data_IF_306707297258
#
_entry.id   IF_306707297258
#
_cell.length_a   1.000
_cell.length_b   1.000
_cell.length_c   1.000
_cell.angle_alpha   90.00
_cell.angle_beta   90.00
_cell.angle_gamma   90.00
#
_symmetry.space_group_name_H-M   'P 1'
#
loop_
_entity.id
_entity.type
_entity.pdbx_description
1 polymer ?
#
# COMPACT_ATOMS: atom_id res chain seq x y z
N UNK A 1 4.77 -1.52 8.44
CA UNK A 1 5.82 -0.63 6.61
C UNK A 1 4.62 -0.88 5.75
N UNK A 2 4.78 0.28 4.85
CA UNK A 2 4.38 0.69 3.73
C UNK A 2 5.20 -0.21 2.65
N UNK A 3 5.91 -1.51 2.66
CA UNK A 3 6.65 -1.87 1.94
C UNK A 3 6.58 -1.33 0.17
N UNK A 4 7.67 -1.14 -0.31
CA UNK A 4 7.58 -1.48 -1.88
C UNK A 4 8.74 -2.56 -2.08
N UNK A 5 7.52 -3.75 -2.45
CA UNK A 5 8.70 -5.16 -2.48
C UNK A 5 10.28 -5.15 -3.03
N UNK A 6 9.86 -4.36 -4.19
CA UNK A 6 11.40 -3.99 -5.17
C UNK A 6 12.64 -3.75 -4.04
N UNK A 7 12.43 -3.23 -2.97
CA UNK A 7 13.31 -2.35 -2.29
C UNK A 7 14.15 -3.60 -1.39
N UNK A 8 13.79 -4.57 -0.81
CA UNK A 8 14.32 -5.99 -0.18
C UNK A 8 15.39 -6.59 -1.29
N UNK A 9 14.90 -6.19 -2.62
CA UNK A 9 16.44 -6.85 -3.13
C UNK A 9 17.41 -5.81 -3.86
N UNK A 10 17.83 -4.65 -3.56
CA UNK A 10 18.61 -3.72 -3.53
C UNK A 10 19.93 -4.20 -2.53
N UNK A 11 20.80 -4.59 -2.87
CA UNK A 11 21.99 -4.49 -2.59
C UNK A 11 22.84 -4.13 -1.07
N UNK A 12 22.46 -2.80 -0.95
CA UNK A 12 22.58 -1.48 0.65
C UNK A 12 21.50 -2.14 1.20
N UNK A 13 19.75 -3.20 0.92
CA UNK A 13 18.97 -3.07 1.68
C UNK A 13 18.86 -4.59 2.26
N UNK A 14 19.52 -5.59 1.93
CA UNK A 14 19.71 -7.18 2.23
C UNK A 14 19.35 -7.30 3.81
N UNK A 15 19.83 -6.69 4.84
CA UNK A 15 19.34 -6.83 5.74
C UNK A 15 17.47 -5.94 6.45
N UNK A 16 17.04 -5.57 5.91
CA UNK A 16 15.52 -4.76 5.60
C UNK A 16 14.85 -6.01 6.06
N UNK A 17 14.63 -6.85 5.29
CA UNK A 17 13.50 -8.08 5.75
C UNK A 17 13.90 -8.72 6.98
N UNK A 18 14.72 -9.02 7.29
CA UNK A 18 14.95 -9.71 8.83
C UNK A 18 14.86 -8.89 9.49
N UNK A 19 15.37 -7.53 9.35
CA UNK A 19 15.20 -5.88 10.59
C UNK A 19 13.44 -6.08 11.18
N UNK A 20 12.71 -5.80 9.92
CA UNK A 20 11.10 -5.93 9.89
C UNK A 20 10.46 -7.01 10.69
N UNK A 21 10.94 -8.49 10.16
CA UNK A 21 10.37 -9.17 10.84
C UNK A 21 11.36 -9.62 12.32
N UNK A 22 12.12 -8.95 13.11
CA UNK A 22 12.75 -8.96 14.24
C UNK A 22 12.63 -8.09 14.97
N UNK A 23 11.91 -6.75 14.20
CA UNK A 23 10.67 -5.53 15.01
C UNK A 23 9.24 -6.55 15.02
N UNK A 24 8.82 -7.24 14.76
CA UNK A 24 7.26 -7.64 14.22
C UNK A 24 6.47 -6.72 13.64
N UNK A 25 6.95 -6.29 12.54
CA UNK A 25 6.54 -4.83 11.94
C UNK A 25 5.41 -5.48 10.64
N UNK A 26 4.44 -4.96 10.90
CA UNK A 26 3.08 -5.14 9.66
C UNK A 26 3.57 -4.71 8.72
N UNK A 27 3.38 -5.69 7.89
CA UNK A 27 3.82 -4.86 6.44
C UNK A 27 2.46 -5.21 5.26
N UNK A 28 2.41 -3.76 4.46
CA UNK A 28 1.36 -3.77 3.85
C UNK A 28 2.29 -3.49 2.68
N UNK A 29 2.24 -4.19 1.30
CA UNK A 29 2.93 -4.41 0.89
C UNK A 29 1.94 -3.67 -1.21
N UNK A 30 2.24 -2.81 -1.56
CA UNK A 30 1.85 -2.64 -3.74
C UNK A 30 1.58 -3.76 -4.40
N UNK A 31 0.59 -4.57 -4.59
CA UNK A 31 0.95 -5.73 -5.49
C UNK A 31 -0.66 -5.37 -6.59
N UNK A 32 -0.30 -4.30 -7.50
CA UNK A 32 -1.47 -4.10 -8.36
C UNK A 32 -2.04 -4.95 -9.19
N UNK A 33 -1.77 -5.92 -9.55
CA UNK A 33 -2.09 -7.24 -10.19
C UNK A 33 -1.65 -8.27 -9.40
N UNK A 34 -1.95 -10.02 -9.54
CA UNK A 34 -1.40 -11.22 -9.86
C UNK A 34 -0.97 -11.66 -11.34
N UNK A 35 -1.38 -10.81 -12.12
CA UNK A 35 -0.55 -11.22 -13.35
C UNK A 35 0.58 -10.17 -13.89
N UNK A 36 1.44 -10.88 -14.33
CA UNK A 36 2.95 -10.26 -14.95
C UNK A 36 2.42 -8.96 -15.52
N UNK A 37 1.81 -9.76 -16.76
CA UNK A 37 1.88 -8.49 -17.79
C UNK A 37 1.37 -7.24 -17.69
N UNK A 38 0.05 -6.90 -16.38
CA UNK A 38 -0.48 -5.71 -16.04
C UNK A 38 0.66 -5.09 -14.83
N UNK A 39 1.27 -6.23 -13.75
CA UNK A 39 2.28 -5.46 -13.63
C UNK A 39 3.14 -4.40 -13.85
N UNK A 40 3.95 -5.44 -15.20
CA UNK A 40 4.71 -4.65 -15.66
C UNK A 40 4.81 -3.54 -16.34
N UNK A 41 3.36 -3.46 -17.51
CA UNK A 41 2.67 -2.78 -17.57
C UNK A 41 2.53 -1.32 -16.87
N UNK A 42 2.04 -1.40 -15.53
CA UNK A 42 2.01 -0.18 -14.69
C UNK A 42 3.38 0.45 -14.08
N UNK A 43 4.40 -0.45 -14.06
CA UNK A 43 5.54 -0.63 -12.93
C UNK A 43 6.64 -0.08 -13.50
N UNK A 44 6.78 -1.10 -15.03
CA UNK A 44 7.63 -1.57 -15.75
C UNK A 44 8.13 -2.47 -15.81
N UNK A 45 8.81 -3.27 -16.64
CA UNK A 45 9.33 -4.63 -17.32
C UNK A 45 9.83 -5.39 -15.72
N UNK A 46 9.86 -6.50 -15.78
CA UNK A 46 10.58 -7.43 -14.98
C UNK A 46 10.09 -6.58 -13.14
N UNK A 47 9.22 -5.77 -12.72
CA UNK A 47 9.15 -5.35 -11.32
C UNK A 47 8.13 -6.75 -11.17
N UNK A 48 7.34 -7.79 -11.67
CA UNK A 48 6.45 -8.42 -11.07
C UNK A 48 7.19 -9.48 -10.38
N UNK A 49 8.50 -9.77 -11.08
CA UNK A 49 9.46 -10.60 -11.21
C UNK A 49 10.46 -10.53 -9.52
N UNK A 50 10.70 -9.03 -9.41
CA UNK A 50 11.21 -8.62 -8.48
C UNK A 50 10.22 -8.17 -6.96
N UNK A 51 9.38 -7.89 -7.40
CA UNK A 51 8.14 -8.35 -5.98
C UNK A 51 7.78 -9.75 -5.81
N UNK A 52 7.91 -10.77 -6.33
CA UNK A 52 7.91 -11.98 -6.27
C UNK A 52 9.23 -12.40 -5.52
N UNK A 53 10.06 -12.23 -5.82
CA UNK A 53 11.65 -12.17 -4.41
C UNK A 53 11.74 -11.72 -3.29
N UNK A 54 10.95 -10.13 -3.48
CA UNK A 54 10.52 -10.01 -2.20
C UNK A 54 9.50 -10.58 -1.24
N UNK A 55 8.37 -10.84 -1.71
CA UNK A 55 7.32 -12.01 -1.14
C UNK A 55 7.87 -13.34 -0.60
N UNK A 56 8.84 -13.52 -1.07
CA UNK A 56 9.40 -14.75 -1.21
C UNK A 56 10.41 -14.77 -0.05
N UNK A 57 11.14 -13.94 -0.02
CA UNK A 57 11.97 -13.71 1.23
C UNK A 57 11.32 -13.17 2.47
N UNK A 58 9.89 -12.57 2.49
CA UNK A 58 8.79 -12.43 3.31
C UNK A 58 8.59 -14.06 4.00
N UNK A 59 8.23 -14.36 3.20
CA UNK A 59 7.11 -15.88 3.76
C UNK A 59 8.23 -17.14 4.41
N UNK A 60 9.50 -16.63 3.42
CA UNK A 60 10.99 -17.53 3.89
C UNK A 60 11.21 -16.80 5.70
N UNK A 61 10.88 -15.92 6.38
CA UNK A 61 10.79 -15.43 7.53
C UNK A 61 9.45 -15.39 8.23
N UNK A 62 8.30 -15.69 7.72
CA UNK A 62 7.58 -16.35 8.52
C UNK A 62 6.05 -15.28 7.93
N UNK A 63 6.15 -14.89 7.40
CA UNK A 63 5.01 -13.48 6.84
C UNK A 63 3.94 -13.98 6.13
N UNK A 64 3.18 -13.89 6.41
CA UNK A 64 1.81 -14.36 5.93
C UNK A 64 1.21 -15.76 6.27
N UNK A 65 1.98 -16.43 7.38
CA UNK A 65 1.73 -17.82 7.70
C UNK A 65 0.74 -17.68 9.09
N UNK A 66 -0.06 -18.69 9.28
CA UNK A 66 -1.22 -18.63 10.46
C UNK A 66 -0.30 -18.65 11.73
N UNK A 67 0.50 -19.00 11.90
CA UNK A 67 1.23 -18.95 13.32
C UNK A 67 2.46 -18.12 13.57
N UNK A 68 2.69 -17.32 12.77
CA UNK A 68 4.22 -16.86 12.86
C UNK A 68 4.05 -15.18 13.60
N UNK A 69 2.94 -15.01 13.82
CA UNK A 69 2.42 -13.58 14.38
C UNK A 69 2.62 -12.45 13.21
N UNK A 70 3.29 -12.87 12.19
CA UNK A 70 3.73 -11.77 10.89
C UNK A 70 2.98 -11.58 9.74
N UNK A 71 2.54 -10.28 9.84
CA UNK A 71 1.85 -9.69 9.30
C UNK A 71 2.26 -9.29 7.69
N UNK A 72 1.24 -9.93 6.71
CA UNK A 72 2.11 -9.71 5.51
C UNK A 72 0.17 -9.20 4.75
N UNK A 73 0.05 -8.09 4.55
CA UNK A 73 -1.37 -7.98 3.36
C UNK A 73 -0.96 -7.19 2.45
N UNK A 74 -1.54 -7.09 1.15
CA UNK A 74 -1.42 -6.94 -0.10
C UNK A 74 -2.34 -5.81 -0.51
N UNK A 75 -2.03 -4.50 -1.19
CA UNK A 75 -3.06 -3.58 -1.76
C UNK A 75 -3.07 -4.05 -3.17
N UNK A 76 -4.30 -3.80 -3.67
CA UNK A 76 -4.96 -3.72 -5.03
C UNK A 76 -5.29 -2.17 -5.34
N UNK A 77 -5.16 -1.82 -6.31
CA UNK A 77 -5.61 -0.66 -6.93
C UNK A 77 -5.95 -0.71 -8.74
N UNK A 78 -6.53 -0.44 -9.07
CA UNK A 78 -7.16 -0.07 -10.68
C UNK A 78 -5.90 0.42 -11.07
N UNK A 79 -6.00 0.08 -12.41
CA UNK A 79 -4.83 0.75 -13.43
C UNK A 79 -5.22 2.35 -13.43
N UNK A 80 -6.40 2.31 -13.77
CA UNK A 80 -7.42 3.46 -14.47
C UNK A 80 -8.40 4.46 -13.55
N UNK A 81 -9.34 5.25 -14.24
CA UNK A 81 -10.18 5.72 -12.92
C UNK A 81 -11.34 5.11 -13.28
N UNK A 82 -11.16 3.44 -12.57
CA UNK A 82 -12.12 2.96 -12.03
C UNK A 82 -12.38 2.22 -10.90
N UNK A 83 -13.61 2.15 -10.33
CA UNK A 83 -13.69 1.39 -9.08
C UNK A 83 -13.18 -0.26 -8.62
N UNK A 84 -12.09 -0.54 -7.44
CA UNK A 84 -11.90 -1.83 -7.62
C UNK A 84 -13.13 -2.83 -7.58
N UNK A 85 -13.02 -4.10 -7.67
CA UNK A 85 -13.44 -5.02 -7.70
C UNK A 85 -13.85 -5.08 -6.36
N UNK A 86 -14.84 -6.34 -5.57
CA UNK A 86 -15.32 -6.77 -3.99
C UNK A 86 -13.55 -7.00 -3.61
N UNK A 87 -13.55 -6.93 -2.44
CA UNK A 87 -12.38 -7.43 -2.02
C UNK A 87 -12.22 -8.65 -1.87
N UNK A 88 -13.33 -8.92 -1.25
CA UNK A 88 -13.81 -10.45 -0.78
C UNK A 88 -13.45 -11.82 -1.70
N UNK A 89 -13.42 -11.33 -3.29
CA UNK A 89 -13.67 -12.26 -4.11
C UNK A 89 -12.33 -11.99 -5.20
N UNK A 90 -11.92 -10.98 -4.99
CA UNK A 90 -10.38 -10.62 -5.53
C UNK A 90 -9.25 -10.91 -4.29
N UNK A 91 -9.59 -11.12 -3.59
CA UNK A 91 -8.48 -11.70 -1.95
C UNK A 91 -8.25 -13.29 -2.46
N UNK A 92 -9.78 -13.72 -2.49
CA UNK A 92 -9.39 -15.17 -3.21
C UNK A 92 -9.16 -15.40 -4.55
N UNK A 93 -9.26 -14.90 -4.94
CA UNK A 93 -8.72 -14.94 -6.53
C UNK A 93 -6.46 -14.76 -6.49
N UNK A 94 -6.20 -13.96 -5.75
CA UNK A 94 -5.17 -13.58 -5.38
C UNK A 94 -4.44 -14.58 -4.42
N UNK A 95 -5.20 -15.16 -3.68
CA UNK A 95 -4.36 -16.01 -2.64
C UNK A 95 -4.14 -17.32 -3.10
N UNK A 96 -5.95 -17.48 -4.26
CA UNK A 96 -5.64 -19.18 -5.36
C UNK A 96 -4.31 -19.18 -5.93
N UNK A 97 -4.27 -17.85 -6.70
CA UNK A 97 -3.62 -17.40 -8.16
C UNK A 97 -1.71 -17.44 -7.81
N UNK A 98 -1.29 -16.78 -6.74
CA UNK A 98 -0.39 -16.39 -5.96
C UNK A 98 0.29 -17.50 -5.21
N UNK A 99 -0.55 -18.63 -4.39
CA UNK A 99 -0.31 -19.75 -4.39
C UNK A 99 0.14 -21.04 -5.04
N UNK A 100 -0.78 -21.09 -5.90
CA UNK A 100 -0.66 -22.10 -6.78
C UNK A 100 0.19 -21.89 -8.06
N UNK A 101 1.01 -20.73 -8.67
CA UNK A 101 1.83 -20.89 -9.17
C UNK A 101 2.65 -20.04 -8.34
N UNK A 102 3.03 -19.53 -7.22
CA UNK A 102 4.17 -19.11 -7.17
C UNK A 102 4.71 -19.64 -5.57
N UNK A 103 3.84 -20.67 -4.72
CA UNK A 103 3.96 -20.73 -3.75
C UNK A 103 3.67 -19.38 -2.23
N UNK A 104 3.16 -18.42 -2.50
CA UNK A 104 2.92 -17.14 -2.26
C UNK A 104 1.93 -17.13 -1.43
N UNK A 105 1.67 -16.70 0.00
CA UNK A 105 1.01 -16.87 1.21
C UNK A 105 1.26 -15.04 1.42
N UNK A 106 -0.29 -14.96 1.97
CA UNK A 106 -0.26 -13.55 2.75
C UNK A 106 -1.68 -13.72 3.28
N UNK A 107 -1.89 -12.69 4.84
CA UNK A 107 -3.00 -12.70 5.11
C UNK A 107 -4.30 -11.75 4.71
N UNK A 108 -3.88 -10.78 4.24
CA UNK A 108 -5.24 -9.68 3.42
C UNK A 108 -4.98 -9.55 2.67
N UNK A 109 -5.76 -9.28 1.44
CA UNK A 109 -5.66 -8.26 0.63
C UNK A 109 -6.65 -6.91 0.75
N UNK A 110 -5.98 -5.69 0.41
CA UNK A 110 -6.97 -4.43 0.93
C UNK A 110 -7.32 -3.80 -0.97
N UNK A 111 -8.67 -3.69 -1.01
CA UNK A 111 -8.53 -2.83 -2.25
C UNK A 111 -8.90 -1.37 -1.98
N UNK A 112 -8.16 -0.37 -2.97
CA UNK A 112 -8.06 0.77 -2.78
C UNK A 112 -8.40 1.32 -4.24
N UNK A 113 -9.80 2.60 -4.16
CA UNK A 113 -9.66 3.47 -5.52
C UNK A 113 -8.60 4.58 -5.34
N UNK A 114 -8.31 4.57 -6.37
CA UNK A 114 -6.80 5.55 -6.74
C UNK A 114 -7.71 6.66 -6.04
N UNK A 115 -6.75 7.67 -5.24
CA UNK A 115 -6.73 9.04 -4.85
C UNK A 115 -6.34 9.78 -6.30
N UNK A 116 -7.02 11.26 -6.72
CA UNK A 116 -6.90 11.90 -7.72
C UNK A 116 -5.62 12.68 -7.19
N UNK A 117 -4.53 12.47 -6.59
CA UNK A 117 -3.71 13.46 -6.44
C UNK A 117 -2.47 13.10 -7.53
N UNK A 118 -1.31 14.27 -7.60
CA UNK A 118 -0.07 13.84 -8.12
C UNK A 118 -0.32 13.75 -9.16
N UNK A 119 0.55 12.74 -9.85
CA UNK A 119 0.47 11.46 -11.05
C UNK A 119 -0.86 11.45 -11.57
N UNK A 120 -1.10 11.19 -10.92
CA UNK A 120 -2.60 10.55 -11.29
C UNK A 120 -3.63 11.45 -11.33
N UNK A 121 -3.33 12.38 -10.26
CA UNK A 121 -4.43 13.53 -10.92
C UNK A 121 -3.88 14.25 -12.25
N UNK A 122 -3.13 14.56 -12.03
CA UNK A 122 -2.52 15.14 -13.60
C UNK A 122 -2.27 14.22 -15.16
N UNK A 123 -2.30 13.16 -14.86
CA UNK A 123 -3.04 12.66 -15.99
C UNK A 123 -4.35 12.15 -16.18
N UNK A 124 -5.47 12.22 -14.88
CA UNK A 124 -7.06 12.42 -15.27
C UNK A 124 -7.35 13.63 -15.78
N UNK A 125 -6.63 15.21 -15.30
CA UNK A 125 -6.74 16.21 -15.89
C UNK A 125 -6.35 15.97 -17.29
N UNK A 126 -5.28 15.59 -18.09
CA UNK A 126 -4.97 15.47 -19.21
C UNK A 126 -5.57 14.82 -20.22
N UNK A 127 -6.19 13.77 -19.70
CA UNK A 127 -7.23 12.86 -20.57
C UNK A 127 -8.74 13.75 -20.52
N UNK A 128 -9.26 14.41 -19.62
CA UNK A 128 -10.32 15.28 -19.48
C UNK A 128 -11.14 14.08 -18.47
N UNK A 129 -10.69 13.59 -17.82
CA UNK A 129 -11.46 12.50 -17.16
C UNK A 129 -11.32 12.73 -15.39
N UNK A 130 -11.12 13.53 -15.03
CA UNK A 130 -11.16 14.38 -13.70
C UNK A 130 -12.51 14.54 -12.72
N UNK A 131 -13.23 15.48 -13.58
CA UNK A 131 -14.47 15.45 -13.30
C UNK A 131 -15.55 14.13 -13.00
N UNK A 132 -15.17 13.51 -13.93
CA UNK A 132 -16.24 12.25 -13.99
C UNK A 132 -15.49 11.41 -13.42
N UNK A 133 -14.26 11.28 -13.02
CA UNK A 133 -13.79 10.31 -11.52
C UNK A 133 -14.71 10.70 -10.37
N UNK A 134 -14.27 12.00 -10.19
CA UNK A 134 -14.18 12.55 -9.09
C UNK A 134 -16.31 12.43 -8.67
N UNK A 135 -16.86 12.44 -9.66
CA UNK A 135 -18.22 11.92 -9.45
C UNK A 135 -18.51 10.73 -9.39
N UNK A 136 -17.54 10.08 -10.06
CA UNK A 136 -17.74 8.07 -10.06
C UNK A 136 -17.35 8.15 -8.17
N UNK A 137 -16.36 8.53 -7.73
CA UNK A 137 -16.17 8.52 -6.55
C UNK A 137 -17.22 9.05 -5.29
N UNK A 138 -17.43 9.97 -5.62
CA UNK A 138 -18.60 10.79 -4.92
C UNK A 138 -20.53 9.75 -4.71
N UNK A 139 -20.42 9.43 -6.03
CA UNK A 139 -21.88 8.14 -6.22
C UNK A 139 -21.63 6.92 -5.72
N UNK A 140 -20.13 6.58 -5.73
CA UNK A 140 -19.90 5.15 -4.91
C UNK A 140 -19.89 5.88 -3.47
N UNK A 141 -20.29 6.43 -2.76
CA UNK A 141 -19.63 6.71 -1.60
C UNK A 141 -20.36 5.31 -0.53
N UNK A 142 -20.03 5.16 0.41
CA UNK A 142 -20.47 4.32 1.39
C UNK A 142 -20.15 4.95 3.19
N UNK A 143 -21.11 5.25 3.97
CA UNK A 143 -20.65 5.75 5.26
C UNK A 143 -20.14 4.47 5.67
N UNK A 144 -20.75 3.32 5.34
CA UNK A 144 -20.28 2.35 6.21
C UNK A 144 -19.21 1.84 6.27
N UNK A 145 -18.18 2.34 5.39
CA UNK A 145 -16.75 2.58 5.12
C UNK A 145 -15.77 3.32 6.29
N UNK A 146 -16.73 4.37 6.91
CA UNK A 146 -16.38 5.67 7.68
C UNK A 146 -15.37 5.14 8.80
N UNK A 147 -16.02 4.39 9.65
CA UNK A 147 -15.88 3.32 10.57
C UNK A 147 -13.90 2.74 9.74
N UNK A 148 -13.66 2.69 8.97
CA UNK A 148 -12.82 1.68 8.75
C UNK A 148 -11.52 2.23 7.97
N UNK A 149 -12.12 4.21 7.66
CA UNK A 149 -10.65 4.80 6.82
C UNK A 149 -9.99 4.30 7.69
N UNK A 150 -8.63 4.34 7.06
CA UNK A 150 -7.11 4.14 7.62
C UNK A 150 -6.34 5.64 8.21
N UNK A 151 -7.09 6.61 7.79
CA UNK A 151 -6.38 7.83 8.18
C UNK A 151 -7.09 8.21 9.13
N UNK A 152 -8.18 7.77 10.20
CA UNK A 152 -8.95 7.90 11.60
C UNK A 152 -7.56 7.87 12.34
N UNK A 153 -7.16 6.74 12.53
CA UNK A 153 -6.03 6.24 13.24
C UNK A 153 -4.70 6.18 13.28
N UNK A 154 -4.19 6.33 11.75
CA UNK A 154 -2.78 6.42 11.57
C UNK A 154 -2.05 7.85 11.52
N UNK A 155 -0.97 8.16 12.22
CA UNK A 155 -0.18 8.55 12.41
C UNK A 155 0.84 8.24 10.99
N UNK A 156 1.12 9.55 9.90
CA UNK A 156 2.38 8.91 9.28
C UNK A 156 3.64 10.08 9.09
N UNK A 157 4.63 10.03 9.01
CA UNK A 157 5.99 9.86 9.58
C UNK A 157 6.62 10.18 8.21
N UNK A 158 7.29 11.27 7.59
CA UNK A 158 7.98 11.13 6.24
C UNK A 158 9.08 10.87 6.72
N UNK A 159 9.99 10.92 5.49
CA UNK A 159 11.24 10.60 6.53
C UNK A 159 12.82 11.42 6.75
N UNK A 160 12.15 12.89 6.96
CA UNK A 160 12.52 13.74 7.59
C UNK A 160 12.06 13.49 8.89
N UNK A 161 11.03 13.40 9.30
CA UNK A 161 10.84 12.77 10.74
C UNK A 161 9.43 14.12 10.90
N UNK A 162 8.64 14.83 9.83
CA UNK A 162 7.68 15.61 10.33
C UNK A 162 6.51 14.40 10.23
N UNK A 163 5.25 15.06 10.92
CA UNK A 163 4.29 14.04 11.11
C UNK A 163 3.24 14.75 10.87
N UNK A 164 2.05 13.90 10.29
CA UNK A 164 1.28 14.34 9.11
C UNK A 164 -0.27 13.26 9.66
N UNK A 165 -1.53 13.48 9.84
CA UNK A 165 -2.58 12.94 10.05
C UNK A 165 -3.29 11.90 8.95
N UNK A 166 -2.38 11.94 7.69
CA UNK A 166 -3.06 10.87 6.78
C UNK A 166 -1.40 10.81 5.92
N UNK A 167 -1.38 9.49 5.27
CA UNK A 167 -0.71 9.42 4.23
C UNK A 167 -0.78 10.27 3.16
N UNK A 168 -1.95 9.99 2.90
CA UNK A 168 -2.44 11.41 1.26
C UNK A 168 -2.23 13.21 1.98
N UNK A 169 -2.00 13.07 2.94
CA UNK A 169 -1.84 14.70 3.14
C UNK A 169 -0.35 14.85 3.28
N UNK A 170 0.42 13.48 3.79
CA UNK A 170 1.87 13.65 3.71
C UNK A 170 2.29 14.07 2.17
N UNK A 171 1.63 13.28 0.87
CA UNK A 171 1.47 13.46 -0.31
C UNK A 171 1.55 14.45 -1.22
N UNK A 172 0.28 15.65 -0.26
CA UNK A 172 -0.15 16.95 -0.63
C UNK A 172 1.01 17.61 0.16
N UNK A 173 1.62 17.28 0.90
CA UNK A 173 2.28 18.03 1.78
C UNK A 173 1.64 19.67 2.99
N UNK A 174 0.47 18.80 3.34
CA UNK A 174 -0.35 19.14 4.01
C UNK A 174 -0.12 18.50 5.57
N UNK A 175 0.23 20.16 6.05
CA UNK A 175 0.57 19.43 7.70
C UNK A 175 -0.20 19.01 8.54
N UNK A 176 -0.23 18.08 9.87
CA UNK A 176 -1.08 18.44 10.72
C UNK A 176 -2.10 19.70 10.51
N UNK A 177 -3.40 19.57 11.24
CA UNK A 177 -3.99 20.55 11.53
C UNK A 177 -3.56 21.30 13.12
N UNK A 178 -2.21 21.42 13.36
CA UNK A 178 -1.31 22.11 14.04
C UNK A 178 -0.94 23.63 13.66
N UNK A 179 -0.60 24.43 14.12
CA UNK A 179 -0.15 25.91 14.17
C UNK A 179 1.49 25.71 13.22
N UNK A 180 1.96 24.81 13.33
CA UNK A 180 3.05 24.53 12.63
C UNK A 180 3.47 23.16 12.31
N UNK A 181 4.15 22.51 11.19
CA UNK A 181 4.85 21.41 11.16
C UNK A 181 5.52 20.72 12.44
N UNK A 182 5.19 19.33 13.02
CA UNK A 182 5.71 19.11 13.82
C UNK A 182 6.73 17.78 13.86
N UNK A 183 7.85 17.63 14.23
CA UNK A 183 8.84 16.53 14.47
C UNK A 183 8.45 15.49 14.96
N UNK A 184 8.76 14.69 15.08
CA UNK A 184 8.37 13.06 15.55
C UNK A 184 9.34 12.99 16.89
N UNK A 185 10.30 14.15 16.77
CA UNK A 185 11.37 14.09 17.87
C UNK A 185 10.24 14.53 19.34
N UNK A 186 10.24 15.56 19.06
CA UNK A 186 8.98 16.31 19.63
C UNK A 186 7.62 16.13 20.47
N UNK A 187 7.52 14.65 19.70
CA UNK A 187 6.48 13.69 20.46
C UNK A 187 6.93 13.41 21.26
N UNK A 188 7.98 12.56 21.72
CA UNK A 188 8.68 11.53 23.03
C UNK A 188 8.46 12.02 24.49
N UNK A 189 8.59 13.39 24.53
CA UNK A 189 8.84 14.53 26.04
C UNK A 189 7.35 14.22 26.49
N UNK A 190 6.33 13.80 25.80
CA UNK A 190 4.85 13.65 26.80
C UNK A 190 4.69 12.57 27.68
N UNK A 191 5.35 12.69 28.49
CA UNK A 191 5.10 12.12 29.54
C UNK A 191 3.51 12.08 30.27
#
# INVERSE_FOLDING_TARGET
DRCNLTILSVPEQTDLAKFLAEQEVEIIASLPCYLEENVDRQRGKGVFQESLAGLRQLNALGYGQIESGLRLNLVFNPQGPDLPAPQAALEADYKKFLKEKYGIVFNQLYTLCNMPIQRFGSFLITKGQFNSYMQLLRDAHSDDNLETVMCRNLISVDWQGYVYDCDFNQMLGLPLHLETARHISELFDVN
#
